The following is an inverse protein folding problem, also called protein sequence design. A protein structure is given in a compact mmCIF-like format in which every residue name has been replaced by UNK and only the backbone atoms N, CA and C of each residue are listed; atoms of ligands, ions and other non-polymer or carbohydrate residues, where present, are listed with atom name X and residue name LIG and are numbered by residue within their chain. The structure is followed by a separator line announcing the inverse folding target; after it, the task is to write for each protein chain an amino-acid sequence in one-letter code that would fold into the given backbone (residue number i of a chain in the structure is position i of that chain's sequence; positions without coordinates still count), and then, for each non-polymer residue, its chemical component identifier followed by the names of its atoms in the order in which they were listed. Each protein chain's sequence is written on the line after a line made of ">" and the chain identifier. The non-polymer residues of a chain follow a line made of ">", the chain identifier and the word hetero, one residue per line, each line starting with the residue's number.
data_IF_490721407501
#
_entry.id   IF_490721407501
#
_cell.length_a   1.000
_cell.length_b   1.000
_cell.length_c   1.000
_cell.angle_alpha   90.00
_cell.angle_beta   90.00
_cell.angle_gamma   90.00
#
_symmetry.space_group_name_H-M   'P 1'
#
loop_
_entity.id
_entity.type
_entity.pdbx_description
1 polymer ?
#
# COMPACT_ATOMS: atom_id res chain seq x y z
N UNK A 1 -55.80 20.52 17.72
CA UNK A 1 -54.98 21.35 18.25
C UNK A 1 -54.36 20.63 19.23
N UNK A 2 -53.05 19.74 18.84
CA UNK A 2 -52.28 19.00 19.88
C UNK A 2 -51.70 19.88 20.83
N UNK A 3 -51.96 20.26 21.97
CA UNK A 3 -51.48 21.10 23.37
C UNK A 3 -50.76 19.92 24.05
N UNK A 4 -49.57 20.07 23.29
CA UNK A 4 -48.21 19.18 24.34
C UNK A 4 -48.27 20.42 25.40
N UNK A 5 -47.88 19.66 26.94
CA UNK A 5 -47.33 21.00 27.79
C UNK A 5 -46.38 21.25 27.63
N UNK A 6 -45.83 22.31 27.98
CA UNK A 6 -44.42 22.86 28.01
C UNK A 6 -43.67 22.13 28.44
N UNK A 7 -43.94 21.01 29.48
CA UNK A 7 -42.65 20.46 30.08
C UNK A 7 -42.58 19.14 28.99
N UNK A 8 -43.59 18.33 28.97
CA UNK A 8 -43.15 17.56 27.57
C UNK A 8 -42.16 17.77 26.47
N UNK A 9 -42.26 18.79 25.88
CA UNK A 9 -41.54 19.73 24.93
C UNK A 9 -40.24 19.83 25.62
N UNK A 10 -39.99 20.26 26.60
CA UNK A 10 -38.75 20.54 27.22
C UNK A 10 -37.89 19.40 27.92
N UNK A 11 -38.63 18.32 27.99
CA UNK A 11 -38.18 16.70 28.05
C UNK A 11 -37.84 15.97 26.79
N UNK A 12 -38.50 16.20 25.80
CA UNK A 12 -38.18 15.60 24.36
C UNK A 12 -37.63 16.57 23.70
N UNK A 13 -36.89 17.81 23.67
CA UNK A 13 -35.92 18.19 23.70
C UNK A 13 -34.30 18.30 23.95
N UNK A 14 -34.54 17.71 25.64
CA UNK A 14 -33.60 17.11 26.30
C UNK A 14 -33.12 15.85 25.54
N UNK A 15 -34.11 15.18 25.64
CA UNK A 15 -33.86 13.70 25.15
C UNK A 15 -32.96 14.10 23.26
N UNK A 16 -33.94 14.26 22.48
CA UNK A 16 -33.69 14.65 21.62
C UNK A 16 -32.14 14.87 21.46
N UNK A 17 -31.33 16.29 22.27
CA UNK A 17 -30.26 16.90 22.45
C UNK A 17 -29.86 15.87 22.95
N UNK A 18 -29.75 15.09 23.80
CA UNK A 18 -28.53 13.99 24.18
C UNK A 18 -28.70 12.43 23.04
N UNK A 19 -29.42 12.65 22.22
CA UNK A 19 -29.24 11.48 21.03
C UNK A 19 -28.57 12.18 19.92
N UNK A 20 -28.82 13.78 20.04
CA UNK A 20 -27.96 14.13 19.38
C UNK A 20 -26.33 14.11 19.13
N UNK A 21 -26.18 14.08 20.34
CA UNK A 21 -25.03 14.18 20.96
C UNK A 21 -24.43 12.88 20.25
N UNK A 22 -24.77 11.88 20.93
CA UNK A 22 -24.31 10.77 21.29
C UNK A 22 -24.43 9.53 19.84
N UNK A 23 -25.15 10.30 19.04
CA UNK A 23 -25.36 10.17 17.04
C UNK A 23 -23.88 10.66 16.39
N UNK A 24 -23.70 12.11 17.38
CA UNK A 24 -22.65 12.64 16.53
C UNK A 24 -21.57 12.27 16.89
N UNK A 25 -21.33 11.72 18.28
CA UNK A 25 -20.04 11.33 18.64
C UNK A 25 -19.63 9.68 17.95
N UNK A 26 -21.05 8.72 18.24
CA UNK A 26 -20.70 7.69 17.29
C UNK A 26 -20.62 8.08 15.45
N UNK A 27 -20.60 9.39 14.98
CA UNK A 27 -20.94 9.21 13.74
C UNK A 27 -19.33 9.93 13.49
N UNK A 28 -18.30 10.20 14.71
CA UNK A 28 -17.23 10.82 14.58
C UNK A 28 -16.31 9.36 14.41
N UNK A 29 -16.52 8.50 15.61
CA UNK A 29 -15.70 7.32 15.61
C UNK A 29 -16.03 6.15 14.58
N UNK A 30 -17.36 6.27 13.63
CA UNK A 30 -17.38 5.37 12.85
C UNK A 30 -16.53 6.15 11.65
N UNK A 31 -16.25 7.60 11.49
CA UNK A 31 -15.70 8.42 10.47
C UNK A 31 -13.73 7.89 10.64
N UNK A 32 -13.77 7.83 11.74
CA UNK A 32 -12.26 7.48 12.18
C UNK A 32 -11.80 6.09 12.05
N UNK A 33 -12.88 5.01 12.09
CA UNK A 33 -12.59 3.91 11.93
C UNK A 33 -12.55 3.17 10.47
N UNK A 34 -13.92 4.15 9.72
CA UNK A 34 -14.08 4.12 7.87
C UNK A 34 -12.24 4.17 7.50
N UNK A 35 -11.75 5.48 7.55
CA UNK A 35 -10.52 6.46 7.23
C UNK A 35 -9.33 5.51 7.80
N UNK A 36 -9.30 4.68 9.06
CA UNK A 36 -8.58 3.51 9.13
C UNK A 36 -8.25 2.33 7.96
N UNK A 37 -9.84 1.97 8.11
CA UNK A 37 -9.88 0.52 7.19
C UNK A 37 -9.63 0.87 5.33
N UNK A 38 -10.03 2.55 5.22
CA UNK A 38 -9.48 2.53 3.77
C UNK A 38 -8.08 2.89 3.63
N UNK A 39 -7.54 3.15 4.56
CA UNK A 39 -6.19 3.33 4.41
C UNK A 39 -5.41 2.09 4.34
N UNK A 40 -5.83 1.10 5.29
CA UNK A 40 -5.41 -0.43 5.13
C UNK A 40 -5.64 -0.95 3.94
N UNK A 41 -7.20 -1.04 3.10
CA UNK A 41 -6.98 -1.59 1.88
C UNK A 41 -6.30 -1.17 0.93
N UNK A 42 -6.07 0.42 1.44
CA UNK A 42 -4.98 0.92 -0.10
C UNK A 42 -3.79 0.42 0.44
N UNK A 43 -3.11 0.35 1.51
CA UNK A 43 -2.09 -0.27 1.68
C UNK A 43 -1.98 -1.99 1.39
N UNK A 44 -2.72 -2.63 1.56
CA UNK A 44 -3.14 -3.95 1.38
C UNK A 44 -2.73 -3.81 -0.48
N UNK A 45 -3.54 -3.10 -1.38
CA UNK A 45 -3.51 -2.88 -2.64
C UNK A 45 -2.04 -2.58 -3.22
N UNK A 46 -1.46 -1.92 -2.57
CA UNK A 46 0.01 -0.99 -2.78
C UNK A 46 1.29 -2.66 -2.44
N UNK A 47 1.02 -3.13 -1.56
CA UNK A 47 1.87 -4.09 -0.66
C UNK A 47 1.45 -5.71 -2.20
N UNK A 48 0.33 -5.88 -2.59
CA UNK A 48 0.32 -6.62 -3.35
C UNK A 48 1.10 -6.48 -4.64
N UNK A 49 0.71 -5.22 -5.08
CA UNK A 49 1.64 -4.76 -6.53
C UNK A 49 3.32 -4.71 -6.64
N UNK A 50 3.71 -4.22 -5.11
CA UNK A 50 4.74 -4.32 -4.60
C UNK A 50 5.36 -6.01 -4.78
N UNK A 51 4.50 -6.65 -4.17
CA UNK A 51 4.67 -8.26 -4.14
C UNK A 51 4.89 -8.87 -6.14
N UNK A 52 3.84 -8.76 -6.35
CA UNK A 52 4.04 -8.98 -7.87
C UNK A 52 4.87 -8.43 -8.59
N UNK A 53 5.58 -7.14 -8.66
CA UNK A 53 6.56 -6.95 -9.04
C UNK A 53 7.95 -7.51 -8.55
N UNK A 54 8.15 -7.85 -7.38
CA UNK A 54 9.43 -8.29 -6.66
C UNK A 54 9.97 -7.46 -6.03
N UNK A 55 9.69 -6.11 -5.67
CA UNK A 55 9.64 -4.96 -4.89
C UNK A 55 9.94 -5.76 -3.37
N UNK A 56 11.17 -5.37 -2.46
CA UNK A 56 11.62 -5.47 -1.30
C UNK A 56 10.88 -7.11 -0.90
N UNK A 57 11.37 -8.55 -1.91
CA UNK A 57 11.20 -9.79 -2.32
C UNK A 57 11.42 -10.52 -0.26
N UNK A 58 12.42 -10.08 0.36
CA UNK A 58 12.54 -10.32 1.80
C UNK A 58 11.64 -10.23 2.70
N UNK A 59 10.39 -9.01 2.39
CA UNK A 59 9.43 -8.99 3.21
C UNK A 59 7.94 -9.80 3.20
N UNK A 60 7.23 -10.36 3.72
CA UNK A 60 6.04 -11.24 3.27
C UNK A 60 5.17 -9.69 3.22
N UNK A 61 4.06 -10.30 3.01
CA UNK A 61 3.00 -9.09 2.61
C UNK A 61 2.72 -8.42 3.85
N UNK A 62 2.57 -9.26 5.00
CA UNK A 62 1.96 -8.57 6.42
C UNK A 62 2.57 -7.63 6.87
N UNK A 63 4.17 -7.66 6.54
CA UNK A 63 5.37 -6.83 6.75
C UNK A 63 4.87 -5.45 5.88
N UNK A 64 5.30 -5.57 4.93
CA UNK A 64 4.66 -4.16 3.59
C UNK A 64 3.58 -3.84 4.40
N UNK A 65 2.56 -4.73 4.66
CA UNK A 65 1.13 -3.70 4.57
C UNK A 65 1.57 -2.52 6.48
N UNK A 66 1.88 -3.32 7.12
CA UNK A 66 2.36 -2.65 8.29
C UNK A 66 3.38 -1.77 8.26
N UNK A 67 4.42 -1.46 7.12
CA UNK A 67 5.68 -0.40 6.81
C UNK A 67 4.72 0.52 6.66
N UNK A 68 3.71 0.27 5.48
CA UNK A 68 3.10 1.26 4.95
C UNK A 68 1.86 1.84 5.20
N UNK A 69 0.90 1.07 6.39
CA UNK A 69 0.39 1.69 7.39
C UNK A 69 0.92 2.72 7.93
N UNK A 70 2.64 2.54 8.76
CA UNK A 70 3.11 3.22 9.88
C UNK A 70 4.29 4.61 8.80
N UNK A 71 3.99 4.52 7.42
CA UNK A 71 4.84 5.43 6.89
C UNK A 71 4.34 6.46 6.81
N UNK A 72 4.75 7.72 7.12
CA UNK A 72 4.60 9.55 6.62
C UNK A 72 4.76 9.93 5.76
N UNK A 73 5.18 9.32 4.39
CA UNK A 73 5.12 9.47 3.17
C UNK A 73 3.69 9.01 2.75
N UNK A 74 3.33 10.31 1.57
CA UNK A 74 1.87 9.94 1.01
C UNK A 74 2.00 9.17 0.48
N UNK A 75 0.83 8.07 0.24
CA UNK A 75 0.32 6.56 -0.28
C UNK A 75 0.61 6.79 -1.97
N UNK A 76 0.12 8.22 -2.36
CA UNK A 76 0.45 8.22 -3.76
C UNK A 76 1.43 8.45 -4.10
N UNK A 77 2.26 8.56 -3.37
CA UNK A 77 3.86 8.95 -3.98
C UNK A 77 4.45 7.30 -3.73
N UNK A 78 4.59 6.72 -2.73
CA UNK A 78 4.64 5.20 -2.81
C UNK A 78 4.49 4.37 -4.10
N UNK A 79 2.87 4.65 -4.22
CA UNK A 79 1.73 3.81 -5.37
C UNK A 79 2.46 4.77 -6.90
N UNK A 80 3.19 5.57 -6.93
CA UNK A 80 4.08 5.96 -8.35
C UNK A 80 5.16 5.18 -8.29
N UNK A 81 6.41 5.59 -6.94
CA UNK A 81 7.47 5.44 -6.89
C UNK A 81 7.14 3.59 -7.43
N UNK A 82 6.72 2.90 -6.80
CA UNK A 82 6.33 1.44 -7.70
C UNK A 82 5.88 0.99 -8.87
N UNK A 83 5.15 1.98 -9.51
CA UNK A 83 4.34 1.76 -11.01
C UNK A 83 6.21 2.17 -12.00
N UNK A 84 6.83 3.27 -11.15
CA UNK A 84 7.54 3.45 -12.08
C UNK A 84 8.87 2.48 -11.92
N UNK A 85 8.73 1.76 -10.78
CA UNK A 85 9.97 0.46 -10.48
C UNK A 85 9.70 -0.38 -11.62
N UNK A 86 10.81 -0.72 -12.74
CA UNK A 86 10.91 -1.56 -13.64
C UNK A 86 10.36 -2.76 -13.01
N UNK A 87 9.42 -3.67 -13.69
CA UNK A 87 9.17 -5.22 -13.28
C UNK A 87 10.64 -5.59 -12.91
N UNK A 88 10.77 -6.39 -12.02
CA UNK A 88 12.73 -6.54 -12.21
C UNK A 88 12.94 -7.97 -13.69
N UNK A 89 13.78 -6.72 -14.50
CA UNK A 89 14.29 -7.57 -15.42
C UNK A 89 15.51 -8.44 -14.45
N UNK A 90 15.29 -9.63 -14.33
CA UNK A 90 16.31 -10.72 -14.19
C UNK A 90 17.23 -10.58 -15.18
N UNK A 91 18.22 -9.28 -15.03
CA UNK A 91 19.36 -9.05 -15.65
C UNK A 91 20.15 -9.84 -14.69
N UNK A 92 20.41 -11.28 -16.08
CA UNK A 92 21.80 -12.26 -15.91
C UNK A 92 21.80 -12.35 -13.94
N UNK A 93 21.16 -13.41 -13.29
CA UNK A 93 22.07 -14.44 -12.83
C UNK A 93 22.84 -15.61 -13.25
N UNK A 94 23.99 -14.51 -13.18
CA UNK A 94 25.61 -15.11 -14.61
C UNK A 94 25.66 -16.40 -13.12
N UNK A 95 25.03 -17.54 -13.99
CA UNK A 95 25.63 -18.37 -13.94
C UNK A 95 26.80 -19.08 -13.54
N UNK A 96 27.74 -18.20 -12.61
CA UNK A 96 29.27 -18.73 -12.56
C UNK A 96 29.14 -20.14 -12.33
N UNK A 97 29.28 -20.87 -13.10
CA UNK A 97 29.04 -22.18 -13.16
C UNK A 97 28.71 -23.24 -14.16
N UNK A 98 29.24 -22.45 -15.48
CA UNK A 98 28.76 -23.27 -16.74
C UNK A 98 29.50 -23.18 -17.73
N UNK A 99 30.75 -24.03 -18.04
CA UNK A 99 31.81 -24.16 -19.43
C UNK A 99 31.75 -22.92 -20.45
N UNK A 100 32.52 -21.89 -20.51
CA UNK A 100 32.62 -21.12 -21.69
C UNK A 100 32.65 -22.07 -22.91
N UNK A 101 31.83 -21.68 -23.53
CA UNK A 101 31.31 -22.59 -24.95
C UNK A 101 32.40 -21.24 -26.40
N UNK A 102 33.22 -21.64 -26.77
CA UNK A 102 33.89 -21.55 -27.59
C UNK A 102 33.59 -21.05 -29.26
N UNK A 103 32.79 -20.38 -28.95
CA UNK A 103 31.99 -19.54 -30.61
C UNK A 103 32.15 -17.85 -30.19
N UNK A 104 32.78 -16.93 -29.70
CA UNK A 104 32.89 -15.78 -30.02
C UNK A 104 34.35 -15.83 -30.48
N UNK A 105 33.51 -15.09 -32.04
CA UNK A 105 34.82 -14.83 -33.27
C UNK A 105 35.30 -14.09 -33.10
N UNK A 106 35.15 -13.13 -32.11
CA UNK A 106 36.10 -12.07 -32.19
C UNK A 106 37.56 -12.35 -31.09
N UNK A 107 37.43 -13.72 -30.28
CA UNK A 107 39.08 -13.63 -29.59
C UNK A 107 39.74 -14.73 -31.03
N UNK A 108 38.85 -15.26 -31.72
CA UNK A 108 40.02 -15.42 -32.89
C UNK A 108 40.86 -15.03 -33.66
N UNK A 109 40.41 -13.48 -33.72
CA UNK A 109 41.16 -12.29 -34.53
C UNK A 109 42.09 -11.89 -33.73
N UNK A 110 42.13 -11.65 -32.21
CA UNK A 110 43.17 -11.70 -31.27
C UNK A 110 44.13 -12.19 -31.21
N UNK A 111 43.78 -12.95 -31.20
CA UNK A 111 45.37 -14.67 -31.11
C UNK A 111 45.85 -14.57 -32.47
N UNK A 112 45.41 -14.15 -33.97
CA UNK A 112 46.08 -14.22 -34.82
C UNK A 112 47.01 -12.85 -35.25
N UNK A 113 47.10 -12.00 -34.53
CA UNK A 113 48.21 -10.90 -34.49
C UNK A 113 49.41 -10.51 -33.50
N UNK A 114 49.45 -12.13 -33.00
CA UNK A 114 50.81 -11.77 -31.99
C UNK A 114 51.85 -13.36 -32.47
N UNK A 115 51.69 -13.23 -33.68
CA UNK A 115 53.10 -13.72 -34.61
C UNK A 115 53.87 -12.95 -34.60
#
# INVERSE_FOLDING_TARGET
>A
MLKISSTQIKQALSEASGTLRKLAQENTELSEKLAFYVKKERCEKIAQEMSERGIKPEQTFSEKVAELMETDRSLDVVEEAIRLEPKTMKLASLEDGGRFTESNPFFSIVASLQD
#
